data_IF_141258796506
#
_entry.id   IF_141258796506
#
_cell.length_a   1.000
_cell.length_b   1.000
_cell.length_c   1.000
_cell.angle_alpha   90.00
_cell.angle_beta   90.00
_cell.angle_gamma   90.00
#
_symmetry.space_group_name_H-M   'P 1'
#
loop_
_entity.id
_entity.type
_entity.pdbx_description
1 polymer ?
#
# COMPACT_ATOMS: atom_id res chain seq x y z
N UNK A 1 11.45 13.84 -16.92
CA UNK A 1 10.94 13.45 -15.08
C UNK A 1 9.44 13.30 -15.80
N UNK A 2 8.24 14.33 -15.53
CA UNK A 2 7.18 13.79 -15.90
C UNK A 2 6.69 12.51 -16.29
N UNK A 3 7.38 12.19 -17.64
CA UNK A 3 7.04 11.21 -18.89
C UNK A 3 7.02 10.19 -18.03
N UNK A 4 8.22 9.99 -17.63
CA UNK A 4 8.56 8.80 -17.21
C UNK A 4 8.06 8.29 -15.62
N UNK A 5 7.28 9.20 -14.79
CA UNK A 5 6.11 9.09 -13.44
C UNK A 5 5.14 8.58 -14.15
N UNK A 6 4.64 9.22 -15.26
CA UNK A 6 3.18 8.68 -15.87
C UNK A 6 3.57 7.36 -16.67
N UNK A 7 4.69 7.19 -17.37
CA UNK A 7 4.94 6.04 -17.99
C UNK A 7 4.56 4.78 -17.42
N UNK A 8 5.45 5.03 -15.69
CA UNK A 8 6.04 4.01 -14.54
C UNK A 8 4.16 3.80 -14.14
N UNK A 9 3.60 4.55 -13.62
CA UNK A 9 2.44 4.89 -12.90
C UNK A 9 0.88 4.27 -14.14
N UNK A 10 1.26 4.08 -14.97
CA UNK A 10 -0.11 3.88 -15.97
C UNK A 10 0.35 2.86 -16.92
N UNK A 11 1.55 2.29 -16.60
CA UNK A 11 2.46 1.12 -17.35
C UNK A 11 1.75 0.28 -17.35
N UNK A 12 1.61 -0.64 -15.87
CA UNK A 12 0.85 -1.57 -15.28
C UNK A 12 -0.71 -2.12 -15.77
N UNK A 13 -1.34 -0.64 -15.68
CA UNK A 13 -3.10 -0.54 -15.67
C UNK A 13 -3.23 -0.81 -17.32
N UNK A 14 -1.96 -0.14 -18.01
CA UNK A 14 -2.00 -0.39 -19.81
C UNK A 14 -1.98 -1.74 -19.83
N UNK A 15 -0.80 -2.92 -19.65
CA UNK A 15 -0.36 -3.78 -19.67
C UNK A 15 -1.91 -4.73 -19.24
N UNK A 16 -2.70 -4.87 -18.24
CA UNK A 16 -3.75 -5.20 -17.97
C UNK A 16 -4.70 -4.88 -18.56
N UNK A 17 -4.73 -3.90 -19.02
CA UNK A 17 -5.91 -3.94 -20.37
C UNK A 17 -5.80 -4.74 -21.28
N UNK A 18 -4.63 -4.54 -22.19
CA UNK A 18 -4.46 -4.78 -23.59
C UNK A 18 -4.41 -6.37 -22.87
N UNK A 19 -3.90 -7.28 -22.44
CA UNK A 19 -4.07 -8.44 -22.20
C UNK A 19 -5.47 -8.89 -21.84
N UNK A 20 -5.99 -8.20 -21.23
CA UNK A 20 -7.51 -8.34 -20.75
C UNK A 20 -8.69 -8.21 -22.31
N UNK A 21 -8.18 -7.24 -23.07
CA UNK A 21 -8.64 -7.13 -24.11
C UNK A 21 -8.30 -8.16 -24.87
N UNK A 22 -7.01 -9.17 -24.92
CA UNK A 22 -6.68 -10.54 -25.62
C UNK A 22 -7.30 -11.31 -25.46
N UNK A 23 -7.78 -11.58 -24.16
CA UNK A 23 -8.50 -12.62 -23.89
C UNK A 23 -9.66 -12.66 -23.69
N UNK A 24 -10.30 -11.67 -24.28
CA UNK A 24 -12.21 -11.31 -24.45
C UNK A 24 -12.65 -10.95 -23.04
N UNK A 25 -11.53 -10.30 -21.78
CA UNK A 25 -12.12 -10.30 -20.35
C UNK A 25 -12.10 -8.79 -20.21
N UNK A 26 -11.81 -7.54 -21.07
CA UNK A 26 -11.82 -6.21 -20.76
C UNK A 26 -12.63 -5.97 -20.22
N UNK A 27 -14.12 -6.36 -20.52
CA UNK A 27 -15.56 -5.92 -19.91
C UNK A 27 -15.36 -6.26 -18.40
N UNK A 28 -14.93 -7.56 -17.45
CA UNK A 28 -14.78 -8.01 -16.58
C UNK A 28 -13.37 -7.07 -15.62
N UNK A 29 -12.54 -6.68 -16.52
CA UNK A 29 -11.31 -6.26 -16.07
C UNK A 29 -11.87 -4.32 -15.48
N UNK A 30 -12.81 -3.52 -16.63
CA UNK A 30 -13.28 -2.61 -16.14
C UNK A 30 -14.16 -2.24 -14.91
N UNK A 31 -14.98 -3.16 -15.36
CA UNK A 31 -16.14 -3.26 -14.38
C UNK A 31 -15.25 -3.54 -13.02
N UNK A 32 -14.43 -3.95 -12.70
CA UNK A 32 -13.42 -3.82 -10.90
C UNK A 32 -13.18 -2.89 -10.86
N UNK A 33 -12.92 -1.59 -11.54
CA UNK A 33 -13.16 0.07 -11.39
C UNK A 33 -14.22 0.50 -10.94
N UNK A 34 -15.64 -0.10 -11.06
CA UNK A 34 -17.41 0.23 -10.39
C UNK A 34 -17.71 0.03 -9.92
N UNK A 35 -16.58 -1.80 -9.18
CA UNK A 35 -17.40 -2.39 -8.44
C UNK A 35 -16.97 -1.46 -6.85
N UNK A 36 -17.69 -0.91 -6.26
CA UNK A 36 -17.81 -0.58 -4.51
C UNK A 36 -18.57 -1.66 -3.85
N UNK A 37 -17.44 -2.31 -3.46
CA UNK A 37 -17.67 -3.47 -2.37
C UNK A 37 -17.34 -4.03 -1.13
N UNK A 38 -17.01 -2.69 -0.66
CA UNK A 38 -16.22 -2.82 0.74
C UNK A 38 -16.89 -3.11 2.06
N UNK A 39 -18.43 -2.77 2.49
CA UNK A 39 -18.94 -2.99 3.34
C UNK A 39 -18.12 -2.04 4.65
N UNK A 40 -18.67 -2.56 5.86
CA UNK A 40 -17.85 -1.98 7.26
C UNK A 40 -16.72 -2.91 7.72
N UNK A 41 -16.77 -4.34 7.18
CA UNK A 41 -15.37 -4.89 7.08
C UNK A 41 -14.15 -4.58 6.18
N UNK A 42 -14.19 -4.25 4.76
CA UNK A 42 -13.58 -4.01 3.87
C UNK A 42 -13.02 -2.56 4.34
N UNK A 43 -13.96 -1.25 4.82
CA UNK A 43 -13.50 -0.60 5.00
C UNK A 43 -12.71 -0.37 6.45
N UNK A 44 -13.01 -0.89 7.58
CA UNK A 44 -12.04 -1.18 8.63
C UNK A 44 -10.65 -1.98 8.22
N UNK A 45 -10.20 -2.59 7.36
CA UNK A 45 -9.23 -3.62 7.54
C UNK A 45 -8.38 -2.54 6.17
N UNK A 46 -9.12 -1.26 5.86
CA UNK A 46 -8.48 -0.56 4.93
C UNK A 46 -7.84 0.47 6.04
N UNK A 47 -8.87 0.56 7.04
CA UNK A 47 -8.55 1.90 7.79
C UNK A 47 -7.84 1.45 8.99
N UNK A 48 -7.91 0.53 9.93
CA UNK A 48 -7.39 -0.22 11.08
C UNK A 48 -5.65 -0.54 10.98
N UNK A 49 -5.60 -1.51 10.45
CA UNK A 49 -4.49 -2.03 11.02
C UNK A 49 -3.36 -1.92 10.17
N UNK A 50 -2.96 -1.44 9.18
CA UNK A 50 -1.66 -0.55 8.86
C UNK A 50 -1.36 0.62 9.96
N UNK A 51 -2.20 1.21 10.05
CA UNK A 51 -2.24 3.00 11.10
C UNK A 51 -2.01 2.09 12.66
N UNK A 52 -2.81 1.26 13.00
CA UNK A 52 -2.26 0.80 14.32
C UNK A 52 -1.44 0.31 14.71
N UNK A 53 -0.93 -0.54 13.71
CA UNK A 53 0.67 -1.32 13.76
C UNK A 53 1.79 0.15 13.35
N UNK A 54 1.29 0.71 12.56
CA UNK A 54 2.33 2.43 12.85
C UNK A 54 2.28 3.07 14.22
N UNK A 55 1.13 3.37 14.81
CA UNK A 55 1.08 4.13 15.90
C UNK A 55 1.32 3.26 17.05
N UNK A 56 1.21 1.64 16.90
CA UNK A 56 1.32 1.11 18.17
C UNK A 56 3.09 0.65 18.13
N UNK A 57 3.29 0.37 16.85
CA UNK A 57 5.46 0.37 17.00
C UNK A 57 5.69 1.32 17.45
N UNK A 58 5.65 2.78 17.04
CA UNK A 58 6.14 4.03 17.11
C UNK A 58 6.03 4.46 18.63
N UNK A 59 4.86 3.91 19.60
CA UNK A 59 4.74 4.31 20.73
C UNK A 59 5.64 3.34 21.74
N UNK A 60 5.93 2.08 21.46
CA UNK A 60 6.49 1.03 21.79
C UNK A 60 7.90 1.47 21.89
N UNK A 61 8.41 2.21 21.18
CA UNK A 61 9.87 2.25 20.88
C UNK A 61 9.96 3.48 21.58
N UNK A 62 8.99 4.34 22.36
CA UNK A 62 9.06 5.49 23.32
C UNK A 62 8.85 6.84 22.55
N UNK A 63 8.58 6.89 21.68
CA UNK A 63 8.38 8.14 20.50
C UNK A 63 6.51 8.53 20.67
N UNK A 64 7.04 10.19 21.36
CA UNK A 64 5.49 10.89 21.33
C UNK A 64 5.63 12.09 20.08
N UNK A 65 4.10 12.60 19.89
CA UNK A 65 3.68 13.10 18.81
C UNK A 65 4.52 14.50 19.49
N UNK A 66 4.49 15.30 18.13
CA UNK A 66 5.03 16.66 18.41
C UNK A 66 3.65 17.30 18.88
N UNK A 67 4.03 18.02 20.22
CA UNK A 67 2.53 18.83 20.69
C UNK A 67 1.73 19.81 19.55
N UNK A 68 1.13 19.79 19.34
CA UNK A 68 -0.05 20.45 18.32
C UNK A 68 -0.31 21.63 19.82
N UNK A 69 0.37 23.20 19.44
CA UNK A 69 -0.70 23.98 20.37
C UNK A 69 -2.25 24.08 19.98
N UNK A 70 -2.54 24.23 21.35
CA UNK A 70 -3.91 24.13 21.33
C UNK A 70 -4.92 22.70 21.50
N UNK A 71 -3.90 21.53 20.63
CA UNK A 71 -4.55 20.14 20.57
C UNK A 71 -3.78 19.20 21.41
N UNK A 72 -4.70 18.37 22.43
CA UNK A 72 -4.26 17.36 23.46
C UNK A 72 -3.53 16.36 22.74
N UNK A 73 -2.36 16.12 22.54
CA UNK A 73 -1.80 14.94 21.77
C UNK A 73 -2.23 13.85 21.67
N UNK A 74 -3.58 13.04 22.33
CA UNK A 74 -4.39 12.04 21.78
C UNK A 74 -5.34 12.43 20.89
N UNK A 75 -5.28 13.83 20.60
CA UNK A 75 -6.40 14.51 19.61
C UNK A 75 -5.86 14.50 18.71
N UNK A 76 -4.73 14.88 18.25
CA UNK A 76 -3.82 14.98 17.07
C UNK A 76 -3.68 14.20 16.43
N UNK A 77 -3.52 12.69 16.67
CA UNK A 77 -3.87 11.61 16.12
C UNK A 77 -5.05 11.27 15.29
N UNK A 78 -6.42 11.45 16.04
CA UNK A 78 -7.12 11.27 15.72
C UNK A 78 -7.76 12.71 14.53
N UNK A 79 -7.18 13.57 14.59
CA UNK A 79 -7.20 14.90 13.60
C UNK A 79 -6.55 14.34 12.29
N UNK A 80 -5.52 13.62 12.06
CA UNK A 80 -4.48 13.29 11.67
C UNK A 80 -5.61 11.90 10.55
N UNK A 81 -5.76 11.09 11.15
CA UNK A 81 -6.33 10.59 10.31
C UNK A 81 -7.53 10.04 9.19
N UNK A 82 -8.29 11.06 9.49
CA UNK A 82 -9.09 11.28 8.44
C UNK A 82 -8.79 12.17 7.28
N UNK A 83 -7.74 12.90 7.56
CA UNK A 83 -7.17 13.53 6.90
C UNK A 83 -5.95 13.11 6.00
N UNK A 84 -5.40 11.72 6.16
CA UNK A 84 -4.89 10.70 5.92
C UNK A 84 -5.57 9.59 4.49
N UNK A 85 -6.69 9.74 5.33
CA UNK A 85 -7.88 8.92 4.51
C UNK A 85 -8.35 9.87 3.21
N UNK A 86 -8.82 11.07 3.65
CA UNK A 86 -9.19 11.71 2.07
C UNK A 86 -7.76 12.31 1.17
N UNK A 87 -6.46 12.33 1.99
CA UNK A 87 -5.52 12.99 0.98
C UNK A 87 -5.21 11.38 0.37
N UNK A 88 -5.25 10.10 0.77
CA UNK A 88 -5.12 8.93 0.22
C UNK A 88 -6.32 8.66 -1.18
N UNK A 89 -7.29 9.29 -0.91
CA UNK A 89 -8.67 9.31 -2.18
C UNK A 89 -7.81 10.25 -3.15
N UNK A 90 -7.47 11.37 -2.43
CA UNK A 90 -7.16 12.27 -3.62
C UNK A 90 -6.17 11.84 -4.43
N UNK A 91 -5.19 11.48 -3.93
CA UNK A 91 -3.89 10.75 -4.45
C UNK A 91 -4.42 9.57 -4.93
N UNK A 92 -4.96 8.74 -4.44
CA UNK A 92 -5.36 7.50 -5.70
C UNK A 92 -5.95 7.90 -6.82
N UNK A 93 -6.96 9.11 -6.37
CA UNK A 93 -7.62 9.01 -8.04
C UNK A 93 -7.47 10.09 -8.84
N UNK A 94 -6.66 11.16 -8.05
CA UNK A 94 -6.25 12.57 -9.11
C UNK A 94 -4.27 12.49 -9.13
N UNK A 95 -3.92 11.00 -8.48
CA UNK A 95 -2.46 11.23 -8.28
C UNK A 95 -1.92 10.41 -9.69
N UNK A 96 -1.00 10.38 -10.48
CA UNK A 96 -0.46 9.25 -11.00
C UNK A 96 0.27 8.22 -10.39
N UNK A 97 -0.22 7.08 -10.54
CA UNK A 97 0.05 5.93 -9.46
C UNK A 97 -1.07 4.81 -9.40
N UNK A 98 -1.83 5.05 -7.87
CA UNK A 98 -2.49 3.72 -7.55
C UNK A 98 -3.20 3.58 -8.73
N UNK A 99 -4.66 4.38 -9.34
CA UNK A 99 -5.15 3.94 -10.59
C UNK A 99 -4.47 3.68 -11.17
N UNK A 100 -2.90 3.53 -12.04
CA UNK A 100 -2.88 3.18 -12.96
C UNK A 100 -2.25 1.78 -12.81
N UNK A 101 -1.65 1.39 -11.23
CA UNK A 101 -1.03 0.56 -11.27
C UNK A 101 -2.15 -0.68 -10.75
N UNK A 102 -3.01 -0.31 -10.26
CA UNK A 102 -3.92 -1.15 -9.26
C UNK A 102 -4.54 -2.13 -10.68
N UNK A 103 -4.52 -1.19 -11.78
CA UNK A 103 -5.46 -1.95 -13.01
C UNK A 103 -4.57 -3.21 -13.43
N UNK A 104 -3.47 -3.27 -13.36
CA UNK A 104 -2.03 -4.25 -13.51
C UNK A 104 -2.32 -5.15 -12.60
N UNK A 105 -1.64 -4.96 -11.84
CA UNK A 105 -1.37 -5.87 -10.40
C UNK A 105 -2.43 -6.49 -9.39
N UNK A 106 -3.65 -5.98 -9.03
CA UNK A 106 -4.91 -6.56 -8.78
C UNK A 106 -5.76 -6.68 -9.61
N UNK A 107 -6.27 -5.63 -10.57
CA UNK A 107 -6.75 -6.07 -11.51
C UNK A 107 -6.81 -7.06 -12.66
N UNK A 108 -5.05 -7.61 -12.89
CA UNK A 108 -4.78 -8.23 -13.76
C UNK A 108 -3.89 -9.24 -13.47
N UNK A 109 -3.09 -9.54 -12.58
CA UNK A 109 -1.63 -10.14 -12.15
C UNK A 109 -2.37 -10.84 -11.21
N UNK A 110 -2.63 -10.35 -10.29
CA UNK A 110 -2.97 -10.72 -8.70
C UNK A 110 -3.83 -11.89 -9.07
N UNK A 111 -5.02 -12.31 -9.77
CA UNK A 111 -6.10 -13.26 -9.91
C UNK A 111 -5.48 -14.45 -10.53
N UNK A 112 -4.59 -14.34 -11.27
CA UNK A 112 -3.99 -15.45 -12.25
C UNK A 112 -2.55 -15.99 -11.36
N UNK A 113 -2.03 -15.25 -10.40
CA UNK A 113 -0.96 -15.87 -9.21
C UNK A 113 -1.64 -16.87 -8.35
N UNK A 114 -2.85 -16.04 -7.96
CA UNK A 114 -3.93 -16.80 -6.94
C UNK A 114 -4.62 -18.22 -7.32
N UNK A 115 -4.82 -18.60 -8.66
CA UNK A 115 -5.15 -19.61 -9.07
C UNK A 115 -4.03 -20.58 -9.12
N UNK A 116 -2.84 -20.50 -9.32
CA UNK A 116 -1.63 -21.03 -9.44
C UNK A 116 -1.08 -21.62 -7.84
N UNK A 117 -0.72 -20.12 -7.31
CA UNK A 117 -0.01 -20.15 -6.27
C UNK A 117 -0.38 -20.28 -4.55
N UNK A 118 -2.16 -19.69 -5.05
CA UNK A 118 -2.44 -19.88 -3.80
C UNK A 118 -2.08 -18.23 -2.86
N UNK A 119 -2.89 -17.67 -1.83
CA UNK A 119 -2.49 -16.02 -1.26
C UNK A 119 -1.67 -15.90 -1.39
N UNK A 120 -0.70 -16.21 0.10
CA UNK A 120 0.69 -16.24 0.25
C UNK A 120 1.60 -16.12 -0.60
N UNK A 121 2.12 -17.21 -1.27
CA UNK A 121 3.01 -16.95 -2.40
C UNK A 121 2.84 -16.34 -3.63
N UNK A 122 1.18 -16.04 -4.05
CA UNK A 122 1.21 -15.14 -5.01
C UNK A 122 1.03 -13.68 -4.71
N UNK A 123 0.58 -13.38 -3.20
CA UNK A 123 1.00 -12.34 -2.61
C UNK A 123 2.21 -11.87 -2.78
N UNK A 124 3.65 -12.35 -2.22
CA UNK A 124 4.93 -12.15 -2.61
C UNK A 124 5.41 -12.27 -3.97
N UNK A 125 5.06 -13.11 -4.79
CA UNK A 125 5.65 -12.99 -6.02
C UNK A 125 5.37 -11.68 -6.37
N UNK A 126 3.80 -10.92 -6.29
CA UNK A 126 3.62 -10.23 -7.05
C UNK A 126 4.84 -8.90 -6.02
N UNK A 127 4.22 -8.71 -4.89
CA UNK A 127 5.46 -7.73 -4.67
C UNK A 127 7.23 -8.02 -4.93
N UNK A 128 7.37 -8.95 -5.40
CA UNK A 128 9.08 -8.72 -6.03
C UNK A 128 8.78 -8.35 -7.29
N UNK A 129 7.67 -8.84 -8.18
CA UNK A 129 7.56 -7.91 -9.68
C UNK A 129 7.06 -6.63 -9.75
N UNK A 130 6.36 -5.79 -8.50
CA UNK A 130 6.42 -4.80 -7.99
C UNK A 130 7.45 -4.05 -7.68
N UNK A 131 8.11 -4.24 -7.06
CA UNK A 131 9.52 -4.05 -6.62
C UNK A 131 10.19 -3.75 -8.00
N UNK A 132 10.13 -4.78 -8.54
CA UNK A 132 11.09 -4.55 -10.23
C UNK A 132 10.46 -4.02 -11.03
N UNK A 133 9.49 -3.40 -10.58
CA UNK A 133 8.94 -2.64 -11.60
C UNK A 133 9.43 -0.78 -11.21
N UNK A 134 9.44 -1.06 -10.40
CA UNK A 134 10.58 0.39 -9.93
C UNK A 134 11.98 0.90 -10.02
N UNK A 135 12.61 -0.54 -10.33
CA UNK A 135 14.29 -0.44 -10.70
C UNK A 135 14.24 0.65 -11.47
N UNK A 136 13.59 0.99 -12.57
CA UNK A 136 13.98 2.42 -13.63
C UNK A 136 14.00 3.60 -12.89
N UNK A 137 12.87 4.00 -12.09
CA UNK A 137 12.59 4.81 -10.86
C UNK A 137 13.46 5.39 -10.73
N UNK A 138 14.09 4.35 -9.31
CA UNK A 138 15.15 4.14 -8.48
C UNK A 138 16.53 4.57 -9.20
N UNK A 139 16.67 4.39 -10.79
CA UNK A 139 17.94 4.13 -11.39
C UNK A 139 17.84 5.99 -11.43
N UNK A 140 16.83 6.34 -12.31
CA UNK A 140 16.93 7.64 -12.88
C UNK A 140 16.46 8.64 -12.01
N UNK A 141 16.10 8.48 -10.77
CA UNK A 141 15.52 9.49 -9.50
C UNK A 141 16.63 9.50 -8.73
N UNK A 142 17.65 9.65 -7.95
CA UNK A 142 18.71 9.28 -6.83
C UNK A 142 17.44 10.00 -5.86
N UNK A 143 16.58 10.68 -5.50
CA UNK A 143 15.65 11.39 -4.67
C UNK A 143 15.22 10.13 -4.02
N UNK A 144 14.48 9.64 -5.20
CA UNK A 144 13.37 8.16 -4.56
C UNK A 144 13.97 6.98 -3.90
N UNK A 145 15.64 7.10 -3.80
CA UNK A 145 16.13 6.44 -2.58
C UNK A 145 16.27 6.93 -1.47
N UNK A 146 16.56 8.70 -0.81
CA UNK A 146 16.61 9.17 0.00
C UNK A 146 18.01 8.84 0.15
N UNK A 147 18.85 9.14 -0.81
CA UNK A 147 20.59 9.14 -0.60
C UNK A 147 20.82 7.61 -0.16
N UNK A 148 20.26 7.35 -0.32
CA UNK A 148 20.63 5.36 0.37
C UNK A 148 21.25 4.63 -0.90
N UNK A 149 22.09 4.05 -0.94
CA UNK A 149 22.84 2.87 -1.95
C UNK A 149 21.73 2.07 -2.06
N UNK A 150 21.60 1.31 -3.32
CA UNK A 150 20.96 0.48 -4.25
C UNK A 150 21.19 -0.84 -3.40
N UNK A 151 22.74 -1.19 -2.82
CA UNK A 151 22.75 -2.45 -1.91
C UNK A 151 22.03 -2.69 -1.04
N UNK A 152 21.55 -1.43 -0.36
CA UNK A 152 20.51 -1.30 1.12
C UNK A 152 19.05 -1.09 0.50
N UNK A 153 18.79 -0.07 -0.05
CA UNK A 153 17.31 0.03 -0.72
C UNK A 153 16.74 -0.89 -1.30
N UNK A 154 17.20 -1.39 -2.49
CA UNK A 154 16.54 -2.15 -3.16
C UNK A 154 16.03 -3.53 -2.18
N UNK A 155 17.19 -4.27 -1.53
CA UNK A 155 16.36 -5.70 -1.01
C UNK A 155 15.36 -5.05 0.65
N UNK A 156 15.56 -3.73 0.96
CA UNK A 156 14.63 -3.13 2.12
C UNK A 156 13.06 -3.02 1.45
N UNK A 157 13.42 -2.30 0.56
CA UNK A 157 12.03 -2.01 -0.65
C UNK A 157 11.42 -2.93 -1.26
N UNK A 158 12.02 -4.14 -1.72
CA UNK A 158 11.31 -5.64 -1.99
C UNK A 158 10.65 -5.81 -0.95
N UNK A 159 11.53 -6.21 0.53
CA UNK A 159 10.72 -6.33 1.77
C UNK A 159 9.44 -6.17 2.12
N UNK A 160 9.68 -4.63 1.86
CA UNK A 160 8.37 -4.04 2.17
C UNK A 160 7.13 -4.37 1.38
N UNK A 161 7.64 -4.08 -0.43
CA UNK A 161 6.60 -4.24 -1.03
C UNK A 161 6.27 -5.53 -1.21
N UNK A 162 6.55 -6.72 -0.52
CA UNK A 162 6.12 -7.94 -0.05
C UNK A 162 5.18 -8.10 0.79
N UNK A 163 5.40 -7.45 2.00
CA UNK A 163 4.23 -7.60 3.26
C UNK A 163 3.44 -6.75 2.68
N UNK A 164 3.70 -5.71 1.81
CA UNK A 164 2.28 -4.36 1.66
C UNK A 164 2.03 -5.37 0.93
N UNK A 165 2.25 -6.25 -0.32
CA UNK A 165 1.20 -6.71 -1.57
C UNK A 165 0.49 -7.20 -1.07
N UNK A 166 0.95 -8.70 0.45
CA UNK A 166 -0.14 -9.36 1.24
C UNK A 166 -0.95 -8.97 1.93
N UNK A 167 -0.73 -7.65 2.49
CA UNK A 167 -1.70 -6.76 3.15
C UNK A 167 -2.78 -6.57 2.30
N UNK A 168 -2.59 -5.95 0.93
CA UNK A 168 -3.34 -5.43 -0.18
C UNK A 168 -3.98 -6.75 -0.54
N UNK A 169 -3.32 -7.64 -1.06
CA UNK A 169 -4.24 -9.16 -1.45
C UNK A 169 -5.31 -9.64 -0.40
N UNK A 170 -4.86 -9.45 0.68
CA UNK A 170 -6.10 -9.79 1.81
C UNK A 170 -7.30 -9.18 2.19
N UNK A 171 -7.29 -7.66 1.45
CA UNK A 171 -8.41 -6.55 1.72
C UNK A 171 -8.88 -6.89 0.43
N UNK A 172 -8.40 -6.85 -1.19
CA UNK A 172 -8.56 -6.98 -1.98
C UNK A 172 -9.86 -8.08 -1.76
N UNK A 173 -9.38 -9.57 -1.12
CA UNK A 173 -10.30 -10.18 -0.92
C UNK A 173 -11.29 -10.10 -0.44
N UNK A 174 -11.46 -9.62 0.81
CA UNK A 174 -12.13 -9.41 1.77
C UNK A 174 -13.32 -7.81 0.68
N UNK A 175 -12.55 -7.23 0.58
CA UNK A 175 -13.69 -6.40 -0.58
C UNK A 175 -14.22 -7.01 -1.73
N UNK A 176 -14.43 -8.11 -2.07
CA UNK A 176 -14.75 -8.98 -3.00
C UNK A 176 -14.56 -8.71 -4.53
N UNK A 177 -12.83 -8.69 -4.39
CA UNK A 177 -12.19 -8.43 -5.30
C UNK A 177 -12.56 -7.00 -6.11
N UNK A 178 -12.57 -6.42 -5.42
CA UNK A 178 -12.79 -4.82 -5.92
C UNK A 178 -11.29 -4.40 -6.28
N UNK A 179 -10.90 -3.96 -7.36
CA UNK A 179 -9.80 -2.82 -7.95
C UNK A 179 -9.53 -1.60 -7.57
N UNK A 180 -10.85 -1.06 -7.67
CA UNK A 180 -11.56 0.29 -7.01
C UNK A 180 -11.10 0.56 -5.37
N UNK A 181 -11.44 -0.51 -4.76
CA UNK A 181 -11.17 -0.65 -3.23
C UNK A 181 -8.96 -0.78 -2.98
N UNK A 182 -8.72 -1.61 -4.17
CA UNK A 182 -7.33 -1.62 -4.10
C UNK A 182 -6.29 -0.51 -4.25
N UNK A 183 -7.39 0.57 -5.16
CA UNK A 183 -6.83 1.63 -5.84
C UNK A 183 -6.88 2.56 -4.35
N UNK A 184 -7.51 2.52 -3.99
CA UNK A 184 -8.15 3.44 -2.35
C UNK A 184 -7.04 2.96 -1.38
N UNK A 185 -6.96 1.74 -1.55
CA UNK A 185 -6.06 1.35 -0.14
C UNK A 185 -4.27 1.68 -0.73
N UNK A 186 -4.10 1.47 -2.07
CA UNK A 186 -2.80 2.32 -2.02
C UNK A 186 -2.44 3.73 -1.93
N UNK A 187 -3.63 4.31 -2.30
CA UNK A 187 -3.56 5.90 -1.76
C UNK A 187 -3.60 6.33 -0.27
N UNK A 188 -4.17 5.42 0.39
CA UNK A 188 -4.15 6.15 1.52
C UNK A 188 -3.06 4.79 2.50
N UNK A 189 -2.40 3.88 1.90
CA UNK A 189 -1.02 3.16 2.20
C UNK A 189 -0.33 4.91 1.58
N UNK A 190 -0.03 5.29 0.97
CA UNK A 190 0.81 6.23 0.48
C UNK A 190 1.14 7.37 1.25
N UNK A 191 -0.22 7.97 1.48
CA UNK A 191 -0.42 8.95 2.28
C UNK A 191 0.01 8.83 3.50
N UNK A 192 0.19 7.60 4.52
CA UNK A 192 0.52 6.96 5.79
C UNK A 192 1.97 6.78 5.47
N UNK A 193 2.52 6.56 4.55
CA UNK A 193 3.89 6.45 4.05
C UNK A 193 4.61 8.07 4.49
N UNK A 194 4.12 9.21 3.76
CA UNK A 194 4.28 9.93 3.51
C UNK A 194 4.23 11.11 5.20
N UNK A 195 3.13 10.23 6.01
CA UNK A 195 3.15 10.95 7.55
C UNK A 195 3.86 10.17 8.32
N UNK A 196 3.98 8.89 8.65
CA UNK A 196 4.58 8.13 9.33
C UNK A 196 5.66 8.66 10.04
N UNK A 197 6.73 9.07 8.79
CA UNK A 197 7.80 9.55 8.80
C UNK A 197 8.10 10.93 8.69
N UNK A 198 7.09 11.90 8.74
CA UNK A 198 7.34 13.08 9.14
C UNK A 198 8.14 13.73 10.22
N UNK A 199 8.97 14.72 10.55
CA UNK A 199 9.50 15.01 11.44
C UNK A 199 9.09 16.53 12.01
N UNK A 200 7.80 16.71 11.29
CA UNK A 200 6.80 17.46 12.05
C UNK A 200 6.14 17.01 12.88
N UNK A 201 5.80 15.96 13.38
CA UNK A 201 4.37 15.33 13.83
C UNK A 201 5.29 14.55 14.98
N UNK A 202 6.03 14.08 15.15
CA UNK A 202 7.02 13.16 15.98
C UNK A 202 8.28 13.75 16.54
N UNK A 203 8.11 14.15 17.90
CA UNK A 203 9.51 14.17 18.50
C UNK A 203 11.16 13.27 18.57
N UNK A 204 10.85 12.43 17.63
CA UNK A 204 12.15 11.90 17.18
C UNK A 204 12.53 12.03 15.84
N UNK A 205 14.00 12.21 16.26
CA UNK A 205 14.43 12.25 14.99
C UNK A 205 14.90 10.98 14.13
N UNK A 206 14.40 10.23 13.59
CA UNK A 206 14.45 8.80 12.73
C UNK A 206 15.80 8.93 11.56
N UNK A 207 16.35 8.22 11.66
CA UNK A 207 17.31 8.19 10.39
C UNK A 207 16.13 7.44 9.65
N UNK A 208 16.41 8.04 8.29
CA UNK A 208 15.97 7.70 6.75
C UNK A 208 15.69 6.29 7.26
N UNK A 209 16.65 5.56 6.87
CA UNK A 209 16.64 3.75 7.05
C UNK A 209 15.84 3.34 8.24
N UNK A 210 15.78 3.99 9.69
CA UNK A 210 15.13 3.41 10.55
C UNK A 210 13.90 3.40 10.27
N UNK A 211 13.20 4.89 9.54
CA UNK A 211 11.52 5.02 8.85
C UNK A 211 11.53 3.49 8.15
N UNK A 212 12.18 3.54 7.35
CA UNK A 212 12.25 2.85 6.02
C UNK A 212 11.81 1.23 7.01
N UNK A 213 12.73 0.74 7.76
CA UNK A 213 12.62 -0.18 8.94
C UNK A 213 11.29 -0.61 9.90
N UNK A 214 10.82 0.76 10.15
CA UNK A 214 9.45 0.77 11.20
C UNK A 214 8.43 0.94 9.94
N UNK A 215 8.40 0.81 9.01
CA UNK A 215 7.17 0.55 7.80
C UNK A 215 7.50 -0.49 7.69
N UNK A 216 8.68 -0.92 7.12
CA UNK A 216 8.43 -2.28 6.95
C UNK A 216 7.97 -3.45 7.86
N UNK A 217 8.46 -3.45 9.26
CA UNK A 217 7.65 -4.07 10.52
C UNK A 217 6.13 -3.91 10.88
N UNK A 218 5.80 -2.20 10.35
CA UNK A 218 4.49 -2.01 10.70
C UNK A 218 3.80 -2.43 9.68
N UNK A 219 4.03 -3.04 8.53
CA UNK A 219 3.07 -3.54 7.13
C UNK A 219 2.90 -4.85 7.12
N UNK A 220 4.51 -5.41 7.80
CA UNK A 220 4.38 -7.32 8.36
C UNK A 220 3.29 -7.89 9.89
N UNK A 221 3.44 -6.75 10.61
CA UNK A 221 2.65 -7.04 11.51
C UNK A 221 1.24 -6.72 11.05
N UNK A 222 0.48 -5.43 10.39
CA UNK A 222 -0.27 -5.70 9.79
C UNK A 222 -1.28 -6.48 9.11
N UNK A 223 -0.22 -7.39 8.10
CA UNK A 223 -0.55 -8.20 7.36
C UNK A 223 -0.64 -9.70 8.06
N UNK A 224 0.17 -9.87 8.73
CA UNK A 224 -0.04 -10.86 9.60
C UNK A 224 -0.86 -11.15 10.68
N UNK A 225 -1.57 -9.72 10.88
CA UNK A 225 -2.76 -9.80 12.07
C UNK A 225 -3.81 -10.26 11.09
N UNK A 226 -4.07 -9.49 10.34
CA UNK A 226 -5.21 -9.71 9.04
C UNK A 226 -5.13 -10.85 8.93
N UNK A 227 -4.21 -11.87 8.70
CA UNK A 227 -4.09 -13.13 8.45
C UNK A 227 -4.32 -14.29 9.23
N UNK A 228 -4.24 -13.90 10.52
CA UNK A 228 -4.34 -14.79 11.60
C UNK A 228 -5.72 -14.28 12.10
N UNK A 229 -6.57 -13.29 12.08
CA UNK A 229 -7.82 -12.70 11.85
C UNK A 229 -8.66 -13.55 11.18
N UNK A 230 -7.94 -13.52 9.74
CA UNK A 230 -9.15 -14.57 8.79
C UNK A 230 -9.22 -16.11 8.45
N UNK A 231 -8.25 -16.43 9.32
CA UNK A 231 -7.82 -17.98 9.31
C UNK A 231 -8.68 -18.32 10.62
N UNK A 232 -8.91 -18.01 11.62
CA UNK A 232 -9.50 -18.25 12.77
C UNK A 232 -11.77 -18.30 12.12
N UNK A 233 -11.51 -17.81 11.37
CA UNK A 233 -13.46 -17.58 10.97
C UNK A 233 -13.73 -18.58 9.75
N UNK A 234 -12.84 -19.15 9.33
CA UNK A 234 -12.85 -20.13 8.10
C UNK A 234 -13.11 -21.18 9.26
N UNK A 235 -13.16 -21.58 10.25
CA UNK A 235 -12.89 -22.95 11.14
C UNK A 235 -13.76 -23.28 11.75
N UNK A 236 -15.01 -22.34 11.98
CA UNK A 236 -16.12 -22.28 12.62
C UNK A 236 -17.57 -22.68 11.63
#
# INVERSE_FOLDING_TARGET
MVIAVYAGSFGPGLAGAVLSAREGRLREWVAGFLRWRMGWAGAAAIALPLPLAVLGLTVALGYAPVPMEGVPPALSYLTLFPAVVFNGVVTAVLGAGPLGEEGGWRGYLLPRLLDRLGEVPASLMLGVIWSAWHLPIMAILPDWRDGHSFAFYLPAYTVTLMGLSLLMTQIWLLTRRSTLAAVWMHGVINAIGGIAFSAQLWNGGWSSKANLLHFTLAIWIAALALHLLRGHHGRG
#
